data_IF_239546536717
#
_entry.id   IF_239546536717
#
_cell.length_a   1.000
_cell.length_b   1.000
_cell.length_c   1.000
_cell.angle_alpha   90.00
_cell.angle_beta   90.00
_cell.angle_gamma   90.00
#
_symmetry.space_group_name_H-M   'P 1'
#
loop_
_entity.id
_entity.type
_entity.pdbx_description
1 polymer ?
#
# COMPACT_ATOMS: atom_id res chain seq x y z
N UNK A 1 -32.98 -44.52 -20.01
CA UNK A 1 -33.28 -42.87 -19.35
C UNK A 1 -31.88 -42.42 -19.79
N UNK A 2 -31.01 -41.68 -20.86
CA UNK A 2 -29.65 -41.09 -21.05
C UNK A 2 -29.11 -40.14 -19.93
N UNK A 3 -28.20 -40.44 -18.63
CA UNK A 3 -27.49 -39.42 -18.30
C UNK A 3 -26.84 -38.48 -18.95
N UNK A 4 -27.15 -37.29 -18.74
CA UNK A 4 -26.38 -35.96 -19.65
C UNK A 4 -25.21 -35.88 -18.88
N UNK A 5 -23.88 -36.26 -19.43
CA UNK A 5 -22.48 -35.89 -18.81
C UNK A 5 -22.34 -34.53 -19.24
N UNK A 6 -22.25 -33.70 -18.11
CA UNK A 6 -22.38 -31.84 -17.86
C UNK A 6 -20.57 -31.84 -18.03
N UNK A 7 -19.66 -32.10 -19.09
CA UNK A 7 -18.76 -31.74 -19.23
C UNK A 7 -17.99 -30.44 -18.61
N UNK A 8 -17.58 -30.37 -17.51
CA UNK A 8 -17.36 -29.32 -16.81
C UNK A 8 -15.70 -28.69 -17.49
N UNK A 9 -15.78 -27.49 -17.72
CA UNK A 9 -14.97 -26.36 -18.35
C UNK A 9 -14.22 -26.24 -17.28
N UNK A 10 -13.13 -27.05 -17.37
CA UNK A 10 -11.60 -26.57 -16.18
C UNK A 10 -11.32 -25.50 -17.04
N UNK A 11 -11.64 -23.86 -16.51
CA UNK A 11 -10.68 -23.17 -17.12
C UNK A 11 -9.54 -23.31 -16.86
N UNK A 12 -8.54 -23.32 -17.75
CA UNK A 12 -6.95 -22.89 -17.29
C UNK A 12 -6.39 -21.48 -16.72
N UNK A 13 -6.57 -21.53 -15.13
CA UNK A 13 -5.83 -20.63 -14.55
C UNK A 13 -4.63 -20.40 -14.98
N UNK A 14 -4.41 -20.02 -16.03
CA UNK A 14 -2.52 -19.12 -16.24
C UNK A 14 -2.55 -18.37 -15.13
N UNK A 15 -1.28 -19.02 -14.10
CA UNK A 15 -1.24 -17.79 -13.12
C UNK A 15 -0.56 -16.82 -13.56
N UNK A 16 -0.94 -16.12 -13.29
CA UNK A 16 -0.55 -14.05 -13.37
C UNK A 16 0.75 -14.00 -13.12
N UNK A 17 1.32 -13.50 -13.42
CA UNK A 17 2.42 -13.14 -13.70
C UNK A 17 2.69 -12.10 -12.25
N UNK A 18 3.28 -12.59 -11.31
CA UNK A 18 4.08 -11.63 -9.83
C UNK A 18 4.07 -10.61 -9.59
N UNK A 19 3.41 -9.67 -10.02
CA UNK A 19 4.29 -8.49 -10.43
C UNK A 19 5.46 -7.94 -8.91
N UNK A 20 6.79 -8.33 -9.60
CA UNK A 20 7.63 -8.02 -8.39
C UNK A 20 7.94 -6.65 -7.38
N UNK A 21 6.78 -5.31 -7.83
CA UNK A 21 6.58 -4.36 -7.39
C UNK A 21 5.54 -4.58 -6.13
N UNK A 22 4.94 -5.49 -6.10
CA UNK A 22 3.95 -5.89 -5.12
C UNK A 22 4.92 -6.38 -4.12
N UNK A 23 5.65 -7.41 -4.06
CA UNK A 23 6.81 -8.02 -3.22
C UNK A 23 7.26 -7.03 -2.75
N UNK A 24 8.09 -6.21 -3.60
CA UNK A 24 8.91 -5.50 -2.73
C UNK A 24 8.38 -4.33 -2.25
N UNK A 25 6.98 -4.06 -2.07
CA UNK A 25 6.07 -3.01 -1.68
C UNK A 25 6.07 -3.65 -0.38
N UNK A 26 5.22 -4.94 -0.52
CA UNK A 26 5.15 -5.66 1.12
C UNK A 26 6.00 -5.72 1.88
N UNK A 27 7.33 -5.86 1.20
CA UNK A 27 8.53 -6.36 2.27
C UNK A 27 9.01 -4.95 2.45
N UNK A 28 9.11 -3.87 2.11
CA UNK A 28 9.39 -2.63 2.14
C UNK A 28 8.51 -2.30 3.77
N UNK A 29 6.98 -2.57 3.44
CA UNK A 29 6.24 -2.39 4.68
C UNK A 29 6.48 -2.79 6.24
N UNK A 30 6.90 -3.95 5.58
CA UNK A 30 7.25 -5.43 6.92
C UNK A 30 8.74 -4.90 7.44
N UNK A 31 9.23 -4.15 6.46
CA UNK A 31 10.74 -3.57 7.14
C UNK A 31 10.68 -2.42 7.85
N UNK A 32 9.93 -1.24 7.54
CA UNK A 32 9.60 -0.52 7.79
C UNK A 32 8.91 -0.27 8.97
N UNK A 33 7.91 -1.10 9.08
CA UNK A 33 7.18 -1.32 10.58
C UNK A 33 7.91 -1.84 11.48
N UNK A 34 8.74 -2.82 11.57
CA UNK A 34 9.58 -3.57 12.13
C UNK A 34 10.66 -2.13 12.40
N UNK A 35 11.50 -1.59 11.72
CA UNK A 35 12.41 0.03 12.02
C UNK A 35 11.68 0.56 12.66
N UNK A 36 10.24 1.35 12.47
CA UNK A 36 9.44 2.35 13.16
C UNK A 36 9.00 1.88 14.72
N UNK A 37 8.55 0.44 14.61
CA UNK A 37 7.60 -0.24 15.45
C UNK A 37 8.00 -0.94 16.80
N UNK A 38 9.38 -1.22 16.38
CA UNK A 38 9.86 -2.60 16.72
C UNK A 38 9.40 -3.61 16.70
N UNK A 39 8.17 -3.63 15.80
CA UNK A 39 7.45 -5.25 15.66
C UNK A 39 7.35 -5.33 14.38
N UNK A 40 7.43 -6.87 14.09
CA UNK A 40 6.60 -7.04 12.11
C UNK A 40 5.30 -6.97 12.09
N UNK A 41 5.39 -5.83 11.45
CA UNK A 41 3.41 -5.55 10.55
C UNK A 41 3.07 -7.51 9.80
N UNK A 42 1.90 -7.72 10.47
CA UNK A 42 1.02 -8.68 10.15
C UNK A 42 0.52 -8.62 8.56
N UNK A 43 1.39 -9.52 7.81
CA UNK A 43 0.53 -9.50 6.39
C UNK A 43 -0.28 -10.56 6.30
N UNK A 44 -1.65 -10.53 5.77
CA UNK A 44 -2.22 -11.32 5.30
C UNK A 44 -2.57 -11.90 3.57
N UNK A 45 -1.91 -13.04 3.28
CA UNK A 45 -1.16 -13.55 2.25
C UNK A 45 -2.84 -13.61 1.29
N UNK A 46 -2.58 -13.08 0.02
CA UNK A 46 -3.49 -12.80 -0.95
C UNK A 46 -4.35 -11.45 -0.89
N UNK A 47 -5.20 -11.47 0.91
CA UNK A 47 -5.68 -10.03 0.77
C UNK A 47 -4.87 -8.84 0.87
N UNK A 48 -3.79 -8.30 1.19
CA UNK A 48 -2.93 -7.46 1.09
C UNK A 48 -2.08 -7.29 -0.34
N UNK A 49 -1.64 -8.44 -0.96
CA UNK A 49 -1.36 -8.82 -2.24
C UNK A 49 -2.44 -8.07 -3.36
N UNK A 50 -3.72 -8.21 -3.44
CA UNK A 50 -4.08 -7.68 -4.00
C UNK A 50 -4.66 -6.01 -3.73
N UNK A 51 -4.57 -6.23 -2.56
CA UNK A 51 -4.41 -4.50 -1.94
C UNK A 51 -3.62 -3.79 -2.40
N UNK A 52 -2.51 -4.06 -2.32
CA UNK A 52 -1.05 -3.70 -3.00
C UNK A 52 -1.13 -3.38 -4.25
N UNK A 53 -1.37 -4.40 -5.08
CA UNK A 53 -1.40 -4.75 -6.86
C UNK A 53 -2.69 -3.25 -7.43
N UNK A 54 -4.02 -3.12 -6.36
CA UNK A 54 -4.67 -1.99 -6.64
C UNK A 54 -4.18 -0.91 -6.90
N UNK A 55 -3.58 -0.64 -5.77
CA UNK A 55 -2.73 0.92 -5.00
C UNK A 55 -1.34 1.02 -6.37
N UNK A 56 -1.16 0.18 -6.47
CA UNK A 56 0.38 -0.09 -7.46
C UNK A 56 -0.09 0.39 -9.03
N UNK A 57 -1.78 0.23 -8.85
CA UNK A 57 -2.33 0.56 -10.42
C UNK A 57 -2.28 2.30 -10.70
N UNK A 58 -2.39 3.13 -9.85
CA UNK A 58 -2.75 4.58 -9.57
C UNK A 58 -1.72 4.91 -8.82
N UNK A 59 -0.75 4.48 -7.85
CA UNK A 59 0.55 4.99 -7.31
C UNK A 59 1.53 4.87 -7.98
N UNK A 60 2.59 4.60 -8.07
CA UNK A 60 4.37 4.19 -8.52
C UNK A 60 4.43 3.92 -6.93
N UNK A 61 5.63 3.00 -6.71
CA UNK A 61 6.18 1.77 -5.53
C UNK A 61 6.47 3.09 -4.64
N UNK A 62 7.49 4.36 -5.07
CA UNK A 62 7.98 5.34 -4.46
C UNK A 62 7.11 6.14 -3.18
N UNK A 63 5.51 6.51 -3.89
CA UNK A 63 4.28 7.39 -3.37
C UNK A 63 4.14 6.28 -2.19
N UNK A 64 3.59 5.17 -2.35
CA UNK A 64 3.41 3.90 -1.91
C UNK A 64 4.34 3.98 -0.32
N UNK A 65 5.58 4.25 -0.78
CA UNK A 65 6.84 3.87 0.24
C UNK A 65 6.88 5.35 1.11
N UNK A 66 6.22 5.98 0.91
CA UNK A 66 6.79 7.62 1.77
C UNK A 66 4.88 7.33 2.51
N UNK A 67 3.91 7.13 2.05
CA UNK A 67 2.70 6.74 2.29
C UNK A 67 2.67 5.96 3.40
N UNK A 68 3.79 4.99 3.72
CA UNK A 68 3.92 3.98 4.62
C UNK A 68 4.66 4.51 5.41
N UNK A 69 5.56 5.37 5.40
CA UNK A 69 6.62 5.52 6.58
C UNK A 69 5.74 6.49 7.22
N UNK A 70 5.03 7.50 6.50
CA UNK A 70 3.78 8.35 6.85
C UNK A 70 2.71 7.70 8.41
N UNK A 71 2.56 7.05 7.57
CA UNK A 71 1.44 6.03 8.17
C UNK A 71 1.71 5.56 9.70
N UNK A 72 3.31 4.59 9.40
CA UNK A 72 3.73 3.98 10.38
C UNK A 72 4.37 4.68 11.62
N UNK A 73 5.14 6.08 11.15
CA UNK A 73 5.22 6.86 11.98
C UNK A 73 4.55 7.69 13.30
N UNK A 74 3.30 7.93 12.05
CA UNK A 74 1.93 9.12 12.85
C UNK A 74 1.10 8.08 13.08
N UNK A 75 0.42 7.43 12.87
CA UNK A 75 -0.34 6.49 13.40
C UNK A 75 -0.29 5.09 14.01
N UNK A 76 1.05 5.10 15.14
CA UNK A 76 1.53 4.02 16.32
C UNK A 76 0.36 3.63 16.76
N UNK A 77 -1.46 4.21 17.02
CA UNK A 77 -2.14 3.35 17.77
C UNK A 77 -3.02 2.52 17.21
N UNK A 78 -2.73 3.24 15.44
CA UNK A 78 -3.58 1.58 14.75
C UNK A 78 -2.46 0.80 14.25
N UNK A 79 -3.34 -0.36 13.82
CA UNK A 79 -3.26 -1.61 13.65
C UNK A 79 -2.57 -1.49 12.39
N UNK A 80 -1.02 -1.82 12.17
CA UNK A 80 0.60 -1.75 11.11
C UNK A 80 0.09 -2.63 9.97
N UNK A 81 -1.72 -2.73 9.14
CA UNK A 81 -2.21 -3.37 8.38
C UNK A 81 -1.77 -2.60 6.88
N UNK A 82 -1.90 -2.86 6.16
CA UNK A 82 -1.97 -2.14 4.64
C UNK A 82 -3.33 -2.04 4.04
N UNK A 83 -3.96 -3.05 4.78
CA UNK A 83 -5.69 -2.53 4.45
C UNK A 83 -5.97 -1.21 5.36
N UNK A 84 -5.70 -1.06 6.97
CA UNK A 84 -5.82 0.10 7.43
C UNK A 84 -5.09 1.70 6.65
N UNK A 85 -3.74 1.19 6.46
CA UNK A 85 -2.96 2.41 5.85
C UNK A 85 -4.03 2.64 4.85
N UNK A 86 -4.05 1.91 4.39
CA UNK A 86 -5.08 2.52 2.63
C UNK A 86 -6.69 2.77 2.88
N UNK A 87 -7.11 2.75 4.26
CA UNK A 87 -8.19 3.16 4.82
C UNK A 87 -8.96 4.59 4.63
N UNK A 88 -10.02 4.68 3.51
CA UNK A 88 -10.70 6.35 3.54
C UNK A 88 -10.75 6.98 4.75
N UNK A 89 -10.75 6.65 5.75
CA UNK A 89 -10.42 7.46 6.74
C UNK A 89 -8.64 7.45 7.28
N UNK A 90 -7.99 6.73 7.10
CA UNK A 90 -6.46 7.26 6.75
C UNK A 90 -5.76 8.12 5.92
N UNK A 91 -6.63 8.11 4.47
CA UNK A 91 -6.67 8.91 3.46
C UNK A 91 -6.78 10.13 3.45
N UNK A 92 -8.23 10.20 3.98
CA UNK A 92 -8.29 11.31 4.16
C UNK A 92 -8.25 12.27 5.26
N UNK A 93 -7.36 11.43 6.61
CA UNK A 93 -6.70 12.51 7.38
C UNK A 93 -5.01 12.37 6.47
N UNK A 94 -4.80 11.94 6.04
CA UNK A 94 -3.33 12.46 5.12
C UNK A 94 -3.66 13.80 4.25
N UNK A 95 -4.99 13.39 3.51
CA UNK A 95 -5.17 14.75 2.73
C UNK A 95 -5.15 15.76 3.25
N UNK A 96 -5.79 16.28 4.55
CA UNK A 96 -5.83 17.52 5.60
C UNK A 96 -4.34 17.59 6.02
N UNK A 97 -3.65 16.55 6.42
CA UNK A 97 -2.09 16.77 7.09
C UNK A 97 -1.68 17.61 5.75
N UNK A 98 -1.66 17.08 4.55
CA UNK A 98 -1.04 17.43 3.45
C UNK A 98 -1.18 18.94 3.24
N UNK A 99 -2.30 19.66 3.15
CA UNK A 99 -2.88 21.03 3.42
C UNK A 99 -1.33 21.95 4.43
N UNK A 100 -0.76 21.29 5.51
CA UNK A 100 -0.10 21.88 6.47
C UNK A 100 1.44 22.48 5.52
N UNK A 101 1.67 23.62 6.20
CA UNK A 101 2.95 23.98 5.50
C UNK A 101 4.45 23.14 5.56
N UNK A 102 4.40 22.13 6.93
CA UNK A 102 5.14 21.94 7.36
C UNK A 102 5.15 20.11 7.55
N UNK A 103 4.18 19.93 6.63
CA UNK A 103 3.77 18.50 6.14
C UNK A 103 5.28 17.94 5.42
N UNK A 104 5.63 18.50 4.30
CA UNK A 104 6.70 17.79 3.14
C UNK A 104 8.09 17.60 3.96
N UNK A 105 8.15 18.42 5.12
CA UNK A 105 9.34 18.71 5.61
C UNK A 105 9.49 17.56 7.55
N UNK A 106 8.30 17.61 7.69
CA UNK A 106 8.41 16.35 8.38
C UNK A 106 8.62 14.94 7.68
N UNK A 107 7.97 14.99 6.04
CA UNK A 107 8.44 13.69 5.41
C UNK A 107 9.45 13.30 5.56
N UNK A 108 10.24 14.61 4.57
CA UNK A 108 11.40 14.49 4.47
C UNK A 108 12.40 14.08 5.66
N UNK A 109 11.94 14.83 6.73
CA UNK A 109 12.93 14.22 8.33
C UNK A 109 12.31 13.03 8.58
N UNK A 110 11.52 12.13 8.25
CA UNK A 110 10.96 10.85 8.65
C UNK A 110 11.95 10.47 7.81
N UNK A 111 11.78 10.36 6.16
CA UNK A 111 12.62 9.59 5.49
C UNK A 111 14.42 9.76 5.26
N UNK A 112 14.52 10.87 5.94
CA UNK A 112 15.88 10.70 6.02
C UNK A 112 16.22 10.02 7.86
N UNK A 113 15.62 10.23 8.54
CA UNK A 113 15.44 9.45 9.81
C UNK A 113 15.82 7.93 9.46
N UNK A 114 14.60 7.07 8.74
CA UNK A 114 14.78 6.09 8.46
C UNK A 114 15.70 5.32 7.16
N UNK A 115 15.52 5.69 6.47
CA UNK A 115 15.96 5.54 5.19
C UNK A 115 17.18 6.79 4.65
N UNK A 116 18.13 7.38 5.48
CA UNK A 116 19.35 7.82 5.30
C UNK A 116 19.72 7.79 3.65
N UNK A 117 19.78 8.82 3.23
CA UNK A 117 19.85 8.89 1.50
C UNK A 117 21.46 8.02 1.40
N UNK A 118 21.74 7.20 1.16
CA UNK A 118 22.62 6.60 0.28
C UNK A 118 22.71 7.25 -1.26
N UNK A 119 23.84 7.68 -2.00
CA UNK A 119 23.62 8.84 -2.66
C UNK A 119 22.63 7.71 -4.15
N UNK A 120 22.13 8.39 -4.54
CA UNK A 120 21.33 8.19 -6.01
C UNK A 120 19.91 7.56 -6.40
N UNK A 121 19.11 7.57 -5.16
CA UNK A 121 18.03 6.75 -5.75
C UNK A 121 16.96 8.16 -5.12
N UNK A 122 15.89 9.12 -6.34
CA UNK A 122 14.93 9.68 -5.56
C UNK A 122 13.90 8.77 -4.93
N UNK A 123 13.97 8.18 -4.35
CA UNK A 123 13.21 7.13 -3.94
C UNK A 123 11.08 7.68 -3.67
N UNK A 124 11.72 8.91 -2.79
CA UNK A 124 10.58 9.18 -2.39
C UNK A 124 10.21 10.35 -3.47
N UNK A 125 8.61 10.07 -3.81
CA UNK A 125 8.14 11.03 -4.80
C UNK A 125 6.88 11.98 -3.79
N UNK A 126 6.68 13.08 -3.84
CA UNK A 126 5.31 13.94 -3.39
C UNK A 126 4.05 13.22 -4.30
N UNK A 127 3.13 12.70 -3.10
CA UNK A 127 2.06 12.38 -3.95
C UNK A 127 1.28 13.81 -3.83
N UNK A 128 0.27 13.96 -4.63
CA UNK A 128 -0.85 14.86 -5.03
C UNK A 128 -2.65 14.47 -4.40
N UNK A 129 -3.20 15.35 -4.30
CA UNK A 129 -4.80 15.20 -3.18
C UNK A 129 -5.26 14.13 -4.43
N UNK A 130 -5.36 14.78 -5.82
CA UNK A 130 -5.70 13.97 -6.93
C UNK A 130 -4.98 12.56 -6.55
N UNK A 131 -4.04 12.09 -6.66
CA UNK A 131 -3.53 10.67 -5.87
C UNK A 131 -4.16 10.01 -4.99
N UNK A 132 -4.75 10.67 -4.25
CA UNK A 132 -5.41 9.98 -2.57
C UNK A 132 -6.89 9.83 -3.46
N UNK A 133 -7.26 10.84 -3.89
CA UNK A 133 -8.65 10.64 -4.32
C UNK A 133 -8.84 9.54 -5.07
N UNK A 134 -7.75 9.33 -6.17
CA UNK A 134 -7.68 8.06 -6.97
C UNK A 134 -7.92 6.43 -6.36
N UNK A 135 -6.80 6.78 -5.44
CA UNK A 135 -6.61 5.58 -4.72
C UNK A 135 -7.52 5.29 -3.41
N UNK A 136 -8.61 6.55 -3.12
CA UNK A 136 -9.82 5.97 -2.39
C UNK A 136 -10.25 5.36 -2.91
N UNK A 137 -11.21 5.43 -4.11
CA UNK A 137 -11.95 4.96 -5.23
C UNK A 137 -11.83 4.14 -5.16
N UNK A 138 -10.68 3.48 -5.80
CA UNK A 138 -9.94 2.03 -5.95
C UNK A 138 -9.83 0.64 -4.58
N UNK A 139 -9.65 1.50 -3.83
CA UNK A 139 -9.46 0.60 -2.17
C UNK A 139 -10.88 0.61 -1.85
N UNK A 140 -12.35 1.50 -2.25
CA UNK A 140 -13.22 1.18 -1.68
C UNK A 140 -13.92 -0.07 -2.84
N UNK A 141 -13.64 0.16 -3.91
CA UNK A 141 -13.76 -0.73 -5.42
C UNK A 141 -13.98 -2.28 -4.95
N UNK A 142 -12.44 -2.29 -4.04
CA UNK A 142 -11.93 -3.69 -3.96
C UNK A 142 -12.22 -4.38 -2.39
N UNK A 143 -12.76 -3.45 -1.54
CA UNK A 143 -13.03 -4.04 -0.09
C UNK A 143 -14.81 -4.05 -0.09
N UNK A 144 -15.41 -3.05 -1.05
CA UNK A 144 -16.72 -4.23 -1.27
C UNK A 144 -16.91 -5.11 -1.76
N UNK A 145 -16.13 -5.92 -2.92
CA UNK A 145 -16.06 -7.49 -3.25
C UNK A 145 -15.62 -8.46 -2.20
N UNK A 146 -15.48 -8.27 -0.81
CA UNK A 146 -14.58 -8.93 0.27
C UNK A 146 -15.88 -8.92 0.76
#
# INVERSE_FOLDING_TARGET
MPKKETKSTKTVVTPRATNPDIFRFIDFFVRTGEKILGKKPTIVRGKDGKLVSYALRRLPVGKLETLTVWFLARKKNLQPLIGTMLSTRVLDELMQEMDKSSFWKEIDTLMDQYYPRQETVPMWKPFTHADITNMKEEVARVMRRF
#
